data_IF_001371637521
#
_entry.id   IF_001371637521
#
_cell.length_a   1.000
_cell.length_b   1.000
_cell.length_c   1.000
_cell.angle_alpha   90.00
_cell.angle_beta   90.00
_cell.angle_gamma   90.00
#
_symmetry.space_group_name_H-M   'P 1'
#
loop_
_entity.id
_entity.type
_entity.pdbx_description
1 polymer ?
#
# COMPACT_ATOMS: atom_id res chain seq x y z
N UNK A 1 19.82 -21.75 -5.31
CA UNK A 1 18.33 -22.11 -5.10
C UNK A 1 17.57 -20.93 -5.43
N UNK A 2 16.34 -21.05 -6.05
CA UNK A 2 15.61 -19.98 -6.40
C UNK A 2 15.07 -19.91 -5.14
N UNK A 3 14.33 -18.51 -4.55
CA UNK A 3 13.65 -18.61 -3.33
C UNK A 3 12.26 -19.06 -3.43
N UNK A 4 12.21 -19.55 -2.48
CA UNK A 4 10.77 -20.39 -2.17
C UNK A 4 9.55 -19.51 -1.94
N UNK A 5 9.59 -18.11 -1.56
CA UNK A 5 8.75 -17.02 -1.48
C UNK A 5 9.45 -16.23 -2.72
N UNK A 6 8.47 -15.75 -3.89
CA UNK A 6 8.18 -14.96 -4.62
C UNK A 6 8.62 -13.36 -3.78
N UNK A 7 9.42 -12.56 -4.73
CA UNK A 7 9.41 -11.25 -3.47
C UNK A 7 8.42 -10.23 -3.39
N UNK A 8 8.57 -9.51 -2.36
CA UNK A 8 7.71 -8.37 -2.35
C UNK A 8 7.57 -7.54 -3.51
N UNK A 9 6.23 -7.34 -3.91
CA UNK A 9 6.87 -6.45 -4.94
C UNK A 9 5.43 -5.19 -4.95
N UNK A 10 4.91 -4.70 -4.11
CA UNK A 10 4.43 -3.19 -3.57
C UNK A 10 4.20 -3.46 -1.95
N UNK A 11 4.68 -2.16 -1.53
CA UNK A 11 4.08 -1.72 -0.09
C UNK A 11 3.63 -0.89 0.17
N UNK A 12 2.40 -1.21 1.19
CA UNK A 12 1.28 -0.36 1.45
C UNK A 12 1.28 0.66 3.16
N UNK A 13 1.94 1.94 2.68
CA UNK A 13 1.68 2.32 3.86
C UNK A 13 0.81 3.02 4.47
N UNK A 14 0.35 3.22 5.70
CA UNK A 14 -0.26 4.36 6.53
C UNK A 14 0.23 5.05 7.44
N UNK A 15 -0.92 6.40 7.71
CA UNK A 15 -0.43 6.95 8.58
C UNK A 15 -1.77 7.39 9.94
N UNK A 16 -1.93 6.67 10.86
CA UNK A 16 -2.82 7.07 11.50
C UNK A 16 -2.39 8.59 12.58
N UNK A 17 -3.40 9.62 12.54
CA UNK A 17 -3.45 10.19 13.57
C UNK A 17 -3.02 10.07 15.44
N UNK A 18 -2.30 9.71 15.55
CA UNK A 18 -2.26 9.25 17.14
C UNK A 18 -1.05 9.57 17.74
N UNK A 19 -0.98 10.02 19.03
CA UNK A 19 0.06 10.59 19.66
C UNK A 19 1.50 9.29 19.37
N UNK A 20 2.40 9.65 18.78
CA UNK A 20 3.76 8.85 18.50
C UNK A 20 3.62 8.45 17.48
N UNK A 21 3.29 8.54 16.45
CA UNK A 21 3.39 8.64 15.03
C UNK A 21 2.85 6.87 14.41
N UNK A 22 1.95 6.68 14.69
CA UNK A 22 1.20 5.81 14.30
C UNK A 22 1.53 5.56 13.00
N UNK A 23 2.71 5.37 12.25
CA UNK A 23 2.62 4.83 10.55
C UNK A 23 2.55 3.15 10.46
N UNK A 24 2.66 2.54 9.67
CA UNK A 24 2.61 0.88 9.09
C UNK A 24 2.92 0.89 8.40
N UNK A 25 4.01 0.29 7.28
CA UNK A 25 4.03 -0.44 6.32
C UNK A 25 4.15 -1.80 5.85
N UNK A 26 3.20 -2.29 5.23
CA UNK A 26 3.10 -3.91 5.16
C UNK A 26 3.30 -4.26 3.73
N UNK A 27 4.26 -5.26 3.55
CA UNK A 27 4.50 -5.61 2.05
C UNK A 27 3.56 -6.88 1.63
N UNK A 28 3.63 -6.99 -0.06
CA UNK A 28 2.65 -7.86 -0.84
C UNK A 28 3.29 -8.41 -1.94
N UNK A 29 3.55 -9.42 -2.24
CA UNK A 29 3.41 -10.18 -3.29
C UNK A 29 2.66 -9.82 -4.11
N UNK A 30 0.94 -9.90 -4.37
CA UNK A 30 0.14 -10.03 -5.15
C UNK A 30 -0.48 -8.62 -5.00
N UNK A 31 -0.67 -8.07 -6.67
CA UNK A 31 -1.15 -7.08 -6.50
C UNK A 31 -2.55 -6.73 -6.08
N UNK A 32 -3.61 -7.58 -5.90
CA UNK A 32 -5.15 -7.77 -5.88
C UNK A 32 -4.98 -7.65 -4.13
N UNK A 33 -3.79 -8.39 -3.53
CA UNK A 33 -4.22 -8.36 -1.89
C UNK A 33 -3.63 -6.67 -1.35
N UNK A 34 -2.20 -5.92 -1.94
CA UNK A 34 -2.54 -4.66 -1.58
C UNK A 34 -3.13 -3.17 -2.07
N UNK A 35 -3.88 -4.10 -3.00
CA UNK A 35 -5.40 -3.20 -2.87
C UNK A 35 -5.87 -3.16 -2.28
N UNK A 36 -6.45 -4.20 -2.02
CA UNK A 36 -7.96 -4.64 -0.89
C UNK A 36 -6.87 -4.23 0.18
N UNK A 37 -6.00 -4.25 1.43
CA UNK A 37 -5.04 -3.57 1.67
C UNK A 37 -5.85 -2.21 1.99
N UNK A 38 -5.71 -1.49 1.15
CA UNK A 38 -5.50 0.28 0.60
C UNK A 38 -7.39 0.29 1.15
N UNK A 39 -7.86 -0.19 0.18
CA UNK A 39 -9.51 0.07 0.25
C UNK A 39 -10.13 -0.21 1.64
N UNK A 40 -9.45 -1.46 2.12
CA UNK A 40 -9.76 -1.90 3.99
C UNK A 40 -9.36 -0.40 4.72
N UNK A 41 -8.29 -0.44 4.57
CA UNK A 41 -7.53 1.20 5.35
C UNK A 41 -8.38 2.37 4.96
N UNK A 42 -8.96 2.62 3.95
CA UNK A 42 -9.53 3.86 3.22
C UNK A 42 -11.08 3.55 3.87
N UNK A 43 -11.92 2.31 3.68
CA UNK A 43 -12.92 2.24 4.58
C UNK A 43 -13.43 2.32 5.54
N UNK A 44 -12.32 2.21 6.80
CA UNK A 44 -12.13 2.58 8.11
C UNK A 44 -11.67 3.50 9.00
N UNK A 45 -11.96 4.11 7.95
CA UNK A 45 -11.36 6.27 8.24
C UNK A 45 -10.74 6.27 9.18
N UNK A 46 -9.38 5.82 9.48
CA UNK A 46 -8.58 5.94 11.02
C UNK A 46 -7.73 6.51 10.50
N UNK A 47 -6.96 6.06 8.83
CA UNK A 47 -5.56 6.95 8.28
C UNK A 47 -5.90 8.03 7.48
N UNK A 48 -4.89 9.13 7.96
CA UNK A 48 -5.21 10.14 7.17
C UNK A 48 -4.47 10.10 5.36
N UNK A 49 -2.69 9.20 6.17
CA UNK A 49 -2.39 8.80 4.73
C UNK A 49 -2.23 7.41 4.60
N UNK A 50 -2.05 6.88 3.04
CA UNK A 50 -2.88 5.85 2.47
C UNK A 50 -2.05 5.89 1.51
N UNK A 51 -0.85 5.15 0.94
CA UNK A 51 -0.13 4.88 -0.20
C UNK A 51 0.35 3.38 -0.84
N UNK A 52 0.07 2.98 -2.10
CA UNK A 52 0.95 1.63 -2.34
C UNK A 52 1.85 2.31 -3.21
N UNK A 53 2.67 1.58 -3.02
CA UNK A 53 3.94 2.10 -3.88
C UNK A 53 4.40 0.36 -4.24
N UNK A 54 4.93 0.81 -5.57
CA UNK A 54 5.44 -0.30 -6.49
C UNK A 54 6.79 -0.52 -6.47
N UNK A 55 7.56 -1.70 -6.22
CA UNK A 55 8.50 -1.69 -5.11
C UNK A 55 9.79 -1.70 -6.33
N UNK A 56 9.35 -2.36 -7.61
CA UNK A 56 10.17 -2.41 -8.70
C UNK A 56 10.85 -0.89 -9.29
N UNK A 57 9.82 0.57 -8.81
CA UNK A 57 10.28 1.24 -9.91
C UNK A 57 10.22 2.41 -9.12
N UNK A 58 9.33 2.52 -7.33
CA UNK A 58 9.12 3.22 -6.28
C UNK A 58 7.56 4.41 -7.45
N UNK A 59 7.07 3.93 -7.85
CA UNK A 59 5.73 4.84 -8.07
C UNK A 59 4.94 4.34 -7.50
N UNK A 60 4.25 5.68 -7.27
CA UNK A 60 3.04 5.52 -6.39
C UNK A 60 1.23 5.34 -7.32
N UNK A 61 0.94 3.91 -7.04
CA UNK A 61 -0.17 3.27 -7.61
C UNK A 61 -1.32 3.85 -6.79
N UNK A 62 -1.51 4.20 -5.45
CA UNK A 62 -2.49 4.54 -5.01
C UNK A 62 -1.82 5.74 -3.93
N UNK A 63 -2.98 6.51 -3.73
CA UNK A 63 -2.40 7.92 -2.71
C UNK A 63 -3.57 8.83 -2.34
N UNK A 64 -3.52 8.47 -1.08
CA UNK A 64 -5.19 8.60 -0.25
C UNK A 64 -5.43 10.58 -0.31
N UNK A 65 -4.44 11.33 0.02
CA UNK A 65 -3.87 12.37 0.22
C UNK A 65 -3.63 13.32 -1.63
N UNK A 66 -2.72 12.71 -2.36
CA UNK A 66 -2.92 13.31 -3.18
C UNK A 66 -3.70 12.84 -4.90
N UNK A 67 -5.02 11.76 -3.61
CA UNK A 67 -6.48 11.42 -4.85
C UNK A 67 -5.49 10.57 -6.06
N UNK A 68 -4.64 10.33 -5.84
CA UNK A 68 -3.82 8.86 -6.74
C UNK A 68 -5.03 7.47 -6.86
N UNK A 69 -5.50 7.10 -7.82
CA UNK A 69 -5.98 5.60 -7.42
C UNK A 69 -5.89 5.10 -9.23
N UNK A 70 -4.23 4.49 -9.06
CA UNK A 70 -4.66 3.48 -11.13
C UNK A 70 -5.52 2.21 -10.42
N UNK A 71 -5.76 2.03 -11.63
CA UNK A 71 -6.75 0.91 -11.40
C UNK A 71 -5.92 -0.69 -11.27
N UNK A 72 -6.35 -1.33 -10.86
CA UNK A 72 -5.79 -2.29 -10.15
C UNK A 72 -5.00 -3.46 -11.53
N UNK A 73 -5.73 -3.33 -12.58
CA UNK A 73 -5.40 -4.33 -13.30
C UNK A 73 -4.03 -3.59 -14.27
N UNK A 74 -3.59 -2.54 -13.90
CA UNK A 74 -2.48 -1.64 -14.35
C UNK A 74 -1.20 -1.39 -13.12
N UNK A 75 -1.58 -2.72 -11.86
CA UNK A 75 -0.71 -2.35 -11.00
C UNK A 75 1.09 -3.05 -11.17
#
# INVERSE_FOLDING_TARGET
MPPLWPPDRFEVRSARPVPGGGRAADRYHFPRRAHEAAIRLRGLRFATQIQVIRLADGVTLFDLSAGVEVPVDHW
#
